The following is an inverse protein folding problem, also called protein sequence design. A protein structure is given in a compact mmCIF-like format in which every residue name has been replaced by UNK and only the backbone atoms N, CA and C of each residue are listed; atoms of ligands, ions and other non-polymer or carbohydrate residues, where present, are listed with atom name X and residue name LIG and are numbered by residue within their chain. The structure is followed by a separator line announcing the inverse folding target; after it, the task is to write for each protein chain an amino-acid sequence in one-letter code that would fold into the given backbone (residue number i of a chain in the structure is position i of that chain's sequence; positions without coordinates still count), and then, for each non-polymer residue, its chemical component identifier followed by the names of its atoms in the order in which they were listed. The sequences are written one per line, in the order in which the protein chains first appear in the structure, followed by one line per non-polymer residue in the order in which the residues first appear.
data_IF_106793940704
#
_entry.id   IF_106793940704
#
_cell.length_a   1.000
_cell.length_b   1.000
_cell.length_c   1.000
_cell.angle_alpha   90.00
_cell.angle_beta   90.00
_cell.angle_gamma   90.00
#
_symmetry.space_group_name_H-M   'P 1'
#
loop_
_entity.id
_entity.type
_entity.pdbx_description
1 polymer ?
#
# COMPACT_ATOMS: atom_id res chain seq x y z
N UNK A 1 -10.85 -9.21 6.27
CA UNK A 1 -10.38 -8.00 5.13
C UNK A 1 -10.93 -7.28 4.41
N UNK A 2 -11.43 -6.35 4.85
CA UNK A 2 -12.29 -5.29 4.92
C UNK A 2 -11.98 -4.71 3.23
N UNK A 3 -10.69 -4.52 3.02
CA UNK A 3 -10.12 -4.18 1.70
C UNK A 3 -10.26 -4.71 0.47
N UNK A 4 -10.04 -6.24 0.66
CA UNK A 4 -10.27 -6.90 -0.24
C UNK A 4 -11.80 -7.30 -1.26
N UNK A 5 -12.11 -6.28 -0.71
CA UNK A 5 -13.84 -6.07 -1.43
C UNK A 5 -13.96 -4.77 -1.93
N UNK A 6 -12.95 -4.01 -1.67
CA UNK A 6 -13.11 -2.75 -2.40
C UNK A 6 -11.77 -3.00 -3.64
N UNK A 7 -10.29 -3.49 -3.45
CA UNK A 7 -9.33 -3.20 -4.59
C UNK A 7 -9.69 -4.83 -5.30
N UNK A 8 -9.86 -4.27 -6.96
CA UNK A 8 -10.42 -5.40 -8.05
C UNK A 8 -8.84 -6.23 -7.87
N UNK A 9 -7.94 -5.98 -7.59
CA UNK A 9 -6.54 -6.57 -8.12
C UNK A 9 -6.19 -7.79 -7.03
N UNK A 10 -5.81 -8.61 -7.78
CA UNK A 10 -5.38 -9.70 -6.81
C UNK A 10 -4.06 -9.49 -5.93
N UNK A 11 -3.97 -8.81 -4.96
CA UNK A 11 -3.12 -8.16 -4.33
C UNK A 11 -3.73 -8.03 -2.76
N UNK A 12 -2.47 -8.11 -1.68
CA UNK A 12 -2.91 -8.38 -0.06
C UNK A 12 -2.82 -6.68 0.47
N UNK A 13 -3.54 -5.74 -0.18
CA UNK A 13 -3.32 -4.47 1.02
C UNK A 13 -3.35 -4.24 2.11
N UNK A 14 -3.66 -5.05 3.02
CA UNK A 14 -3.65 -5.42 4.23
C UNK A 14 -2.16 -5.15 4.88
N UNK A 15 -2.01 -6.68 3.96
CA UNK A 15 0.01 -7.12 4.29
C UNK A 15 1.07 -6.11 3.70
N UNK A 16 0.64 -4.91 2.55
CA UNK A 16 1.43 -4.49 1.44
C UNK A 16 1.21 -3.26 2.73
N UNK A 17 0.24 -2.60 3.34
CA UNK A 17 0.30 -1.61 4.06
C UNK A 17 0.98 -1.46 5.17
N UNK A 18 0.93 -2.88 5.84
CA UNK A 18 1.71 -3.26 6.90
C UNK A 18 3.64 -3.28 6.64
N UNK A 19 3.72 -4.16 5.74
CA UNK A 19 5.03 -3.84 5.13
C UNK A 19 5.36 -2.64 4.82
N UNK A 20 4.68 -1.75 4.41
CA UNK A 20 5.41 -0.22 4.33
C UNK A 20 5.47 0.24 5.33
N UNK A 21 4.81 0.11 6.67
CA UNK A 21 4.74 0.92 7.94
C UNK A 21 5.98 0.46 8.63
N UNK A 22 6.33 -1.29 8.46
CA UNK A 22 7.57 -1.88 8.59
C UNK A 22 8.91 -1.62 7.92
N UNK A 23 8.49 -0.53 6.92
CA UNK A 23 9.82 -0.25 6.29
C UNK A 23 10.54 -1.45 5.60
N UNK A 24 9.83 -2.49 5.71
CA UNK A 24 10.57 -3.72 4.57
C UNK A 24 10.08 -3.66 2.92
N UNK A 25 11.37 -3.17 2.81
CA UNK A 25 10.96 -3.30 1.36
C UNK A 25 10.88 -4.25 0.20
N UNK A 26 11.49 -5.51 0.69
CA UNK A 26 11.36 -6.85 0.21
C UNK A 26 10.39 -7.47 0.20
N UNK A 27 9.33 -7.09 1.41
CA UNK A 27 7.77 -7.90 1.42
C UNK A 27 7.08 -6.66 0.39
N UNK A 28 7.57 -5.50 0.34
CA UNK A 28 6.40 -4.53 -0.20
C UNK A 28 6.98 -4.79 -2.30
N UNK A 29 8.05 -5.22 -2.51
CA UNK A 29 8.49 -5.65 -3.69
C UNK A 29 7.75 -6.92 -3.78
N UNK A 30 7.80 -8.02 -3.04
CA UNK A 30 6.91 -9.53 -2.70
C UNK A 30 5.28 -9.39 -3.35
N UNK A 31 4.82 -8.38 -2.84
CA UNK A 31 3.74 -8.30 -2.33
C UNK A 31 2.63 -7.10 -3.60
N UNK A 32 3.79 -6.53 -4.79
CA UNK A 32 3.25 -5.85 -6.17
C UNK A 32 3.46 -4.68 -5.55
N UNK A 33 4.13 -3.94 -4.83
CA UNK A 33 3.92 -2.55 -4.82
C UNK A 33 4.14 -1.69 -6.29
N UNK A 34 4.67 -2.37 -7.27
CA UNK A 34 5.16 -1.44 -8.58
C UNK A 34 3.83 -1.66 -9.42
N UNK A 35 2.77 -2.52 -8.69
CA UNK A 35 1.89 -2.26 -9.70
C UNK A 35 0.41 -1.48 -9.60
N UNK A 36 0.59 -1.11 -8.29
CA UNK A 36 -0.58 -0.04 -7.51
C UNK A 36 0.37 1.51 -7.10
N UNK A 37 -0.85 2.43 -7.71
CA UNK A 37 -0.82 3.99 -7.58
C UNK A 37 -1.29 4.14 -5.98
N UNK A 38 -0.64 5.09 -5.42
CA UNK A 38 -1.51 5.66 -4.08
C UNK A 38 -3.27 6.02 -4.21
N UNK A 39 -3.53 6.08 -5.61
CA UNK A 39 -5.07 6.83 -5.55
C UNK A 39 -5.83 5.34 -6.05
N UNK A 40 -5.19 3.97 -6.20
CA UNK A 40 -6.03 2.77 -6.25
C UNK A 40 -6.41 2.71 -4.24
N UNK A 41 -6.01 3.41 -3.67
CA UNK A 41 -6.28 3.10 -1.91
C UNK A 41 -7.67 4.14 -1.36
N UNK A 42 -7.83 5.07 -2.66
CA UNK A 42 -8.57 6.17 -2.10
C UNK A 42 -9.81 5.88 -1.66
N UNK A 43 -10.39 4.64 -2.38
CA UNK A 43 -11.60 3.68 -2.06
C UNK A 43 -11.40 2.99 -0.68
N UNK A 44 -10.22 2.84 -0.54
CA UNK A 44 -9.69 1.62 0.98
C UNK A 44 -9.76 2.56 2.16
N UNK A 45 -9.20 4.15 1.59
CA UNK A 45 -9.55 4.90 2.62
C UNK A 45 -10.59 5.37 2.94
N UNK A 46 -11.62 5.24 2.02
CA UNK A 46 -13.11 5.71 2.06
C UNK A 46 -13.41 5.09 3.13
N UNK A 47 -13.29 3.32 2.61
CA UNK A 47 -13.94 2.42 3.46
C UNK A 47 -13.21 2.57 4.79
N UNK A 48 -12.26 2.64 5.45
CA UNK A 48 -11.10 2.34 6.18
C UNK A 48 -12.04 3.18 7.86
N UNK A 49 -12.56 2.27 8.56
CA UNK A 49 -13.39 2.59 9.54
C UNK A 49 -12.12 3.54 10.29
N UNK A 50 -10.80 3.32 10.71
CA UNK A 50 -9.78 3.47 11.37
C UNK A 50 -9.56 4.92 10.48
N UNK A 51 -9.66 5.56 9.65
CA UNK A 51 -9.41 6.74 9.04
C UNK A 51 -7.90 6.72 8.87
N UNK A 52 -7.04 5.90 8.47
CA UNK A 52 -5.45 5.98 8.72
C UNK A 52 -5.27 6.70 6.49
N UNK A 53 -4.56 7.50 7.16
CA UNK A 53 -4.35 8.13 5.12
C UNK A 53 -3.24 6.82 4.55
N UNK A 54 -3.99 6.20 4.16
CA UNK A 54 -3.44 4.96 3.31
C UNK A 54 -2.64 5.21 1.62
N UNK A 55 -2.90 6.18 1.33
CA UNK A 55 -2.85 7.36 -0.04
C UNK A 55 -1.02 7.71 0.50
N UNK A 56 -0.93 8.31 1.52
CA UNK A 56 0.38 8.65 2.03
C UNK A 56 1.12 7.71 2.22
N UNK A 57 0.86 6.71 3.06
CA UNK A 57 1.73 5.31 2.77
C UNK A 57 2.30 4.98 2.17
N UNK A 58 1.50 4.68 1.31
CA UNK A 58 1.60 4.48 0.24
C UNK A 58 3.00 4.62 -0.98
N UNK A 59 2.56 6.46 -0.49
CA UNK A 59 3.24 7.46 -1.69
C UNK A 59 4.72 7.51 -0.72
N UNK A 60 4.78 7.08 0.95
CA UNK A 60 6.14 6.90 1.31
C UNK A 60 6.82 6.06 0.98
N UNK A 61 6.01 4.56 1.12
CA UNK A 61 6.09 3.48 0.48
C UNK A 61 7.60 3.63 -0.68
N UNK A 62 6.28 4.04 -1.73
CA UNK A 62 7.65 4.48 -3.64
C UNK A 62 8.40 5.56 -2.82
N UNK A 63 8.26 5.79 -2.40
CA UNK A 63 9.85 7.37 -1.97
C UNK A 63 10.66 6.43 -1.44
N UNK A 64 10.28 5.83 -0.67
CA UNK A 64 11.72 4.42 0.14
C UNK A 64 12.33 4.10 -1.09
N UNK A 65 11.49 3.02 -1.66
CA UNK A 65 12.32 2.13 -2.99
C UNK A 65 12.65 3.40 -3.71
N UNK A 66 12.35 4.77 -3.86
CA UNK A 66 12.79 5.45 -4.86
C UNK A 66 14.17 5.40 -4.05
N UNK A 67 14.54 6.45 -2.84
CA UNK A 67 15.85 6.36 -2.11
C UNK A 67 16.44 5.02 -2.13
N UNK A 68 16.58 3.96 -2.34
CA UNK A 68 17.34 2.97 -1.82
C UNK A 68 17.90 2.90 -3.68
N UNK A 69 16.99 3.36 -4.68
CA UNK A 69 17.67 3.22 -5.70
C UNK A 69 18.24 4.12 -6.55
N UNK A 70 18.83 4.99 -5.66
CA UNK A 70 19.62 6.35 -5.77
C UNK A 70 20.85 6.25 -5.40
#
# INVERSE_FOLDING_TARGET
NEYDHVLPMDILPEYLIKAIIAGDIDRMEALGIYEVAPEDFALCEFVCSSKMELQRIVRDGLDMLRREMC
#
